data_IF_587831953230
#
_entry.id   IF_587831953230
#
_cell.length_a   1.000
_cell.length_b   1.000
_cell.length_c   1.000
_cell.angle_alpha   90.00
_cell.angle_beta   90.00
_cell.angle_gamma   90.00
#
_symmetry.space_group_name_H-M   'P 1'
#
loop_
_entity.id
_entity.type
_entity.pdbx_description
1 polymer ?
#
# COMPACT_ATOMS: atom_id res chain seq x y z
N UNK A 1 -24.95 -0.19 0.30
CA UNK A 1 -24.27 -0.69 1.90
C UNK A 1 -25.00 -1.07 3.17
N UNK A 2 -26.36 -0.21 3.10
CA UNK A 2 -27.37 -0.67 4.22
C UNK A 2 -27.61 -2.08 4.44
N UNK A 3 -27.59 -2.80 2.57
CA UNK A 3 -28.41 -3.48 2.12
C UNK A 3 -27.13 -5.18 2.24
N UNK A 4 -26.09 -4.62 2.42
CA UNK A 4 -24.42 -5.47 2.81
C UNK A 4 -24.50 -5.90 4.44
N UNK A 5 -25.40 -5.30 5.10
CA UNK A 5 -25.06 -5.05 6.33
C UNK A 5 -23.49 -4.33 6.83
N UNK A 6 -23.24 -3.63 6.01
CA UNK A 6 -21.25 -3.05 6.30
C UNK A 6 -21.12 -2.97 7.58
N UNK A 7 -20.59 -3.08 8.72
CA UNK A 7 -19.90 -2.76 10.44
C UNK A 7 -18.84 -1.90 9.78
N UNK A 8 -18.00 -1.74 8.81
CA UNK A 8 -17.24 -0.66 8.91
C UNK A 8 -16.64 -0.45 7.40
N UNK A 9 -16.24 0.56 7.13
CA UNK A 9 -15.47 0.90 5.96
C UNK A 9 -14.26 1.81 6.17
N UNK A 10 -13.48 0.90 5.28
CA UNK A 10 -12.01 1.81 4.90
C UNK A 10 -12.26 2.31 3.36
N UNK A 11 -11.51 3.65 3.71
CA UNK A 11 -11.42 4.75 2.45
C UNK A 11 -10.09 4.60 1.63
N UNK A 12 -9.38 4.21 0.80
CA UNK A 12 -8.29 4.21 0.33
C UNK A 12 -8.04 5.68 0.01
N UNK A 13 -6.85 6.25 -0.44
CA UNK A 13 -7.04 7.33 -0.78
C UNK A 13 -6.89 9.08 -0.05
N UNK A 14 -6.60 10.02 -0.55
CA UNK A 14 -6.73 11.24 0.17
C UNK A 14 -8.01 12.11 -0.26
N UNK A 15 -8.53 12.82 0.13
CA UNK A 15 -9.88 13.64 -0.18
C UNK A 15 -9.61 13.51 -1.74
N UNK A 16 -8.80 14.32 -2.68
CA UNK A 16 -8.66 14.32 -3.60
C UNK A 16 -9.11 13.37 -4.74
N UNK A 17 -9.28 12.52 -3.83
CA UNK A 17 -9.95 10.90 -4.52
C UNK A 17 -10.92 10.58 -4.26
N UNK A 18 -11.41 10.77 -2.67
CA UNK A 18 -12.52 10.27 -2.39
C UNK A 18 -13.02 11.79 -1.07
N UNK A 19 -14.07 12.61 -1.63
CA UNK A 19 -14.02 13.83 -0.73
C UNK A 19 -14.40 13.94 0.64
N UNK A 20 -14.61 14.95 1.32
CA UNK A 20 -14.86 14.64 2.83
C UNK A 20 -16.25 14.69 2.98
N UNK A 21 -17.32 15.05 1.69
CA UNK A 21 -18.79 15.10 1.84
C UNK A 21 -18.97 13.80 2.00
N UNK A 22 -18.10 12.81 0.77
CA UNK A 22 -18.08 11.02 0.73
C UNK A 22 -18.44 10.47 2.37
N UNK A 23 -16.85 10.71 2.98
CA UNK A 23 -16.25 10.28 3.91
C UNK A 23 -17.59 10.61 4.78
N UNK A 24 -18.00 12.24 5.33
CA UNK A 24 -19.09 12.26 6.01
C UNK A 24 -20.41 11.59 5.90
N UNK A 25 -20.77 11.19 4.97
CA UNK A 25 -21.87 10.35 4.77
C UNK A 25 -22.31 8.92 4.70
N UNK A 26 -20.12 8.54 4.79
CA UNK A 26 -20.16 7.20 5.10
C UNK A 26 -20.08 6.61 6.68
N UNK A 27 -19.70 7.61 7.10
CA UNK A 27 -19.75 7.65 8.93
C UNK A 27 -21.21 7.50 9.32
N UNK A 28 -22.19 7.70 9.01
CA UNK A 28 -23.63 7.33 8.91
C UNK A 28 -24.02 6.08 9.32
N UNK A 29 -23.41 5.57 8.34
CA UNK A 29 -23.93 4.20 7.47
C UNK A 29 -22.93 2.97 8.89
N UNK A 30 -21.86 3.30 9.02
CA UNK A 30 -20.78 2.39 9.76
C UNK A 30 -19.49 3.07 10.26
N UNK A 31 -18.71 2.28 10.98
CA UNK A 31 -17.32 3.05 11.47
C UNK A 31 -16.16 3.16 10.35
N UNK A 32 -16.25 4.30 10.27
CA UNK A 32 -15.29 4.86 8.82
C UNK A 32 -13.67 5.50 8.86
N UNK A 33 -12.93 4.75 8.70
CA UNK A 33 -11.44 5.42 8.47
C UNK A 33 -10.74 5.54 7.56
N UNK A 34 -10.13 6.36 7.23
CA UNK A 34 -9.54 6.85 5.83
C UNK A 34 -7.64 6.46 6.20
N UNK A 35 -7.65 5.93 5.02
CA UNK A 35 -5.96 4.73 5.02
C UNK A 35 -5.98 6.12 3.70
N UNK A 36 -4.90 6.88 4.12
CA UNK A 36 -4.27 7.58 2.96
C UNK A 36 -3.27 8.19 3.24
N UNK A 37 -2.17 9.29 2.31
CA UNK A 37 -1.55 10.19 2.56
C UNK A 37 -0.65 10.90 1.48
N UNK A 38 0.25 11.70 1.90
CA UNK A 38 0.67 13.08 1.24
C UNK A 38 0.97 11.94 -0.11
N UNK A 39 1.12 11.27 -0.35
CA UNK A 39 1.34 10.74 -1.64
C UNK A 39 1.16 9.30 -1.72
N UNK A 40 1.14 8.65 -3.00
CA UNK A 40 0.61 7.00 -3.08
C UNK A 40 1.69 6.11 -2.21
N UNK A 41 2.77 6.49 -2.10
CA UNK A 41 3.71 5.93 -1.14
C UNK A 41 3.32 5.74 0.22
N UNK A 42 2.86 6.32 0.79
CA UNK A 42 2.44 6.67 2.36
C UNK A 42 1.10 6.32 2.38
N UNK A 43 0.21 6.25 1.33
CA UNK A 43 -0.95 5.89 1.14
C UNK A 43 -0.87 4.30 0.83
N UNK A 44 -0.09 3.50 0.59
CA UNK A 44 0.02 2.10 0.46
C UNK A 44 0.33 2.16 1.91
N UNK A 45 1.41 2.57 2.65
CA UNK A 45 2.07 2.61 3.85
C UNK A 45 0.64 2.00 5.19
N UNK A 46 -0.16 3.52 4.86
CA UNK A 46 -1.30 3.38 5.43
C UNK A 46 -2.02 2.24 5.67
N UNK A 47 -2.12 2.01 4.58
CA UNK A 47 -3.11 0.53 3.84
C UNK A 47 -2.51 -0.51 4.74
N UNK A 48 -1.00 -0.79 4.46
CA UNK A 48 -1.04 -1.84 5.18
C UNK A 48 -0.60 -2.01 6.63
N UNK A 49 -0.47 -0.73 7.32
CA UNK A 49 -0.61 -0.64 8.69
C UNK A 49 -1.63 -0.89 8.92
N UNK A 50 -3.03 -0.62 8.18
CA UNK A 50 -4.07 -0.86 9.44
C UNK A 50 -4.34 -2.50 9.03
N UNK A 51 -3.85 -3.48 7.84
CA UNK A 51 -4.50 -4.68 7.80
C UNK A 51 -3.32 -5.53 8.09
N UNK A 52 -2.44 -5.17 8.55
CA UNK A 52 -1.13 -6.52 8.35
C UNK A 52 -0.26 -5.76 9.77
N UNK A 53 -0.58 -6.48 10.66
CA UNK A 53 0.49 -6.33 12.10
C UNK A 53 1.90 -6.75 12.42
N UNK A 54 1.90 -8.16 10.72
CA UNK A 54 3.12 -8.85 10.68
C UNK A 54 3.08 -9.20 9.62
N UNK A 55 4.14 -9.31 8.46
CA UNK A 55 4.15 -10.12 7.07
C UNK A 55 5.79 -10.84 7.22
N UNK A 56 6.04 -12.13 6.69
CA UNK A 56 7.12 -12.33 6.63
C UNK A 56 7.51 -12.15 5.04
N UNK A 57 6.62 -11.79 4.45
CA UNK A 57 6.82 -11.58 2.73
C UNK A 57 6.28 -10.11 2.16
N UNK A 58 6.78 -9.35 1.72
CA UNK A 58 6.28 -8.42 1.44
C UNK A 58 6.41 -7.81 -0.22
N UNK A 59 5.78 -7.60 -0.85
CA UNK A 59 5.67 -7.20 -2.46
C UNK A 59 5.75 -5.62 -2.64
N UNK A 60 7.20 -5.63 -3.60
CA UNK A 60 6.98 -4.07 -4.10
C UNK A 60 6.82 -4.34 -5.72
N UNK A 61 6.28 -2.70 -5.53
CA UNK A 61 5.64 -2.38 -7.26
C UNK A 61 5.95 -1.27 -7.82
N UNK A 62 5.96 -0.63 -8.80
CA UNK A 62 6.48 0.47 -8.98
C UNK A 62 4.97 1.66 -8.32
N UNK A 63 4.83 2.48 -7.94
CA UNK A 63 3.67 3.42 -7.77
C UNK A 63 3.23 4.24 -9.13
N UNK A 64 4.62 3.99 -9.98
CA UNK A 64 4.55 5.08 -11.44
C UNK A 64 3.56 4.61 -12.62
N UNK A 65 3.74 3.51 -12.01
CA UNK A 65 3.56 2.12 -13.51
C UNK A 65 2.22 1.07 -12.68
N UNK A 66 0.86 1.46 -12.84
CA UNK A 66 -0.31 0.33 -12.19
C UNK A 66 -0.33 -1.18 -12.56
N UNK A 67 -0.43 -1.71 -13.55
CA UNK A 67 -0.29 -2.70 -14.17
C UNK A 67 0.15 -3.80 -12.86
N UNK A 68 1.94 -3.45 -12.31
CA UNK A 68 1.97 -4.66 -11.96
C UNK A 68 1.80 -4.95 -10.22
N UNK A 69 1.51 -3.54 -9.94
CA UNK A 69 0.75 -3.48 -8.63
C UNK A 69 -1.06 -4.26 -8.99
N UNK A 70 -1.31 -3.91 -9.92
CA UNK A 70 -2.61 -4.41 -10.03
C UNK A 70 -3.06 -5.98 -9.78
N UNK A 71 -1.93 -6.72 -10.61
CA UNK A 71 -1.76 -7.90 -10.77
C UNK A 71 -1.32 -8.32 -9.53
N UNK A 72 -0.01 -7.73 -9.19
CA UNK A 72 0.35 -7.85 -7.27
C UNK A 72 -0.93 -7.93 -6.41
N UNK A 73 -1.65 -7.43 -6.42
CA UNK A 73 -2.95 -7.08 -5.56
C UNK A 73 -4.17 -7.78 -5.42
N UNK A 74 -4.07 -9.21 -6.61
CA UNK A 74 -4.79 -10.48 -6.71
C UNK A 74 -3.53 -11.28 -6.19
N UNK A 75 -2.40 -11.11 -6.09
CA UNK A 75 -1.48 -12.42 -5.74
C UNK A 75 -1.08 -11.84 -4.02
N UNK A 76 -1.43 -10.99 -3.43
CA UNK A 76 -0.82 -11.14 -2.05
C UNK A 76 -1.80 -11.27 -1.23
N UNK A 77 -2.94 -11.40 -1.20
CA UNK A 77 -3.76 -11.86 -0.57
C UNK A 77 -3.65 -13.81 0.00
N UNK A 78 -3.11 -14.44 -1.08
CA UNK A 78 -3.26 -15.60 -1.10
C UNK A 78 -1.69 -16.08 -0.28
N UNK A 79 -0.67 -15.01 -0.32
CA UNK A 79 0.64 -15.55 0.71
C UNK A 79 0.53 -14.90 1.90
N UNK A 80 -0.57 -13.97 2.18
CA UNK A 80 0.00 -12.93 3.22
C UNK A 80 0.38 -12.08 3.03
N UNK A 81 1.19 -11.30 2.09
CA UNK A 81 1.88 -10.67 1.67
C UNK A 81 1.36 -8.71 1.33
N UNK A 82 1.84 -7.84 2.06
CA UNK A 82 1.26 -6.50 1.72
C UNK A 82 2.49 -6.50 0.91
N UNK A 83 1.27 -5.14 -0.35
CA UNK A 83 2.03 -4.46 -1.18
C UNK A 83 2.37 -3.29 -1.34
N UNK A 84 3.62 -2.88 -1.15
CA UNK A 84 4.01 -1.28 -1.24
C UNK A 84 4.12 -1.04 -2.41
N UNK A 85 3.81 0.17 -2.78
CA UNK A 85 4.59 1.23 -3.37
C UNK A 85 5.55 1.80 -3.72
N UNK A 86 6.52 1.74 -4.76
CA UNK A 86 7.56 2.45 -4.19
C UNK A 86 8.18 3.43 -5.45
N UNK A 87 9.01 4.17 -5.35
CA UNK A 87 9.78 4.75 -6.28
C UNK A 87 10.48 3.99 -7.52
N UNK A 88 10.66 4.00 -8.61
CA UNK A 88 11.14 3.40 -9.73
C UNK A 88 12.94 2.73 -9.32
N UNK A 89 13.52 3.78 -8.79
CA UNK A 89 14.60 4.16 -8.38
C UNK A 89 15.54 4.16 -7.10
N UNK A 90 14.57 3.98 -6.26
CA UNK A 90 14.68 3.76 -4.29
C UNK A 90 13.27 3.44 -4.16
N UNK A 91 13.80 2.68 -2.83
CA UNK A 91 12.76 2.72 -1.79
C UNK A 91 12.56 3.96 -0.31
N UNK A 92 11.67 4.89 -0.56
CA UNK A 92 11.32 5.48 0.26
C UNK A 92 11.73 5.23 1.97
N UNK A 93 12.68 5.48 2.71
CA UNK A 93 12.81 4.87 4.01
C UNK A 93 11.76 4.84 4.95
N UNK A 94 10.98 5.43 4.67
CA UNK A 94 9.42 5.06 5.76
C UNK A 94 8.98 3.96 5.43
N UNK A 95 9.28 3.04 3.96
CA UNK A 95 8.72 2.41 3.44
C UNK A 95 9.54 1.32 4.39
N UNK A 96 10.70 1.35 3.78
CA UNK A 96 11.80 -0.11 4.67
C UNK A 96 11.74 0.05 6.33
N UNK A 97 11.16 1.30 6.80
CA UNK A 97 11.01 0.61 8.29
C UNK A 97 9.94 0.01 8.75
N UNK A 98 8.58 0.22 7.77
CA UNK A 98 7.83 -0.87 7.46
C UNK A 98 7.63 -2.15 7.25
N UNK A 99 8.64 -2.18 6.20
CA UNK A 99 8.74 -3.63 5.92
C UNK A 99 9.66 -4.51 7.21
N UNK A 100 11.00 -3.63 7.80
CA UNK A 100 11.41 -3.97 9.28
C UNK A 100 10.60 -4.52 10.48
N UNK A 101 9.11 -3.33 10.54
CA UNK A 101 9.04 -3.19 11.59
C UNK A 101 7.63 -4.99 11.34
N UNK A 102 7.65 -4.86 10.15
CA UNK A 102 6.37 -6.38 9.98
C UNK A 102 7.46 -7.94 9.91
N UNK A 103 8.56 -7.46 10.32
CA UNK A 103 9.24 -8.40 10.26
C UNK A 103 9.68 -9.56 9.03
N UNK A 104 9.43 -8.59 7.71
CA UNK A 104 9.69 -9.28 6.41
C UNK A 104 11.01 -9.62 6.30
N UNK A 105 10.95 -11.58 5.47
CA UNK A 105 12.12 -11.74 5.52
C UNK A 105 12.62 -12.45 3.60
N UNK A 106 11.28 -12.33 3.12
CA UNK A 106 11.02 -12.13 1.83
C UNK A 106 10.84 -10.93 1.62
N UNK A 107 11.17 -10.68 -0.41
CA UNK A 107 10.91 -9.43 -1.20
C UNK A 107 10.80 -10.49 -2.21
N UNK A 108 9.42 -9.60 -2.95
CA UNK A 108 9.00 -10.12 -4.18
C UNK A 108 9.04 -8.96 -5.11
N UNK A 109 9.85 -8.20 -6.09
CA UNK A 109 9.40 -7.18 -6.80
C UNK A 109 8.47 -7.77 -8.22
N UNK A 110 7.31 -6.74 -8.67
CA UNK A 110 6.74 -6.91 -9.55
C UNK A 110 6.93 -6.01 -10.46
N UNK A 111 7.87 -6.47 -11.51
CA UNK A 111 8.34 -6.03 -12.12
C UNK A 111 9.75 -5.49 -12.94
N UNK A 112 9.77 -5.07 -14.11
CA UNK A 112 11.25 -5.83 -14.94
C UNK A 112 11.67 -4.74 -14.23
N UNK A 113 13.16 -4.49 -14.92
CA UNK A 113 14.27 -3.45 -14.19
C UNK A 113 13.35 -1.91 -15.04
N UNK A 114 12.48 -1.74 -15.81
CA UNK A 114 12.32 -0.78 -16.41
C UNK A 114 10.89 -0.08 -15.72
N UNK A 115 10.18 -0.86 -14.48
CA UNK A 115 9.11 -0.65 -13.71
C UNK A 115 10.34 -0.16 -12.17
N UNK A 116 10.98 -1.73 -11.84
CA UNK A 116 11.78 -1.19 -10.36
C UNK A 116 13.61 -1.46 -11.02
N UNK A 117 14.12 -0.13 -10.91
CA UNK A 117 15.58 -0.44 -11.39
C UNK A 117 16.32 -1.40 -10.14
N UNK A 118 18.14 -1.70 -10.63
CA UNK A 118 18.98 -2.58 -9.54
C UNK A 118 19.11 -1.65 -8.32
N UNK A 119 18.78 -0.17 -8.05
CA UNK A 119 18.97 0.17 -6.81
C UNK A 119 17.76 -0.42 -6.01
N UNK A 120 16.57 -0.48 -6.46
CA UNK A 120 15.44 -1.24 -5.45
C UNK A 120 15.50 -2.95 -5.11
N UNK A 121 16.14 -3.01 -6.23
CA UNK A 121 16.74 -4.84 -6.39
C UNK A 121 17.68 -4.93 -4.87
N UNK A 122 18.43 -4.23 -4.86
CA UNK A 122 19.38 -3.99 -3.20
C UNK A 122 19.03 -3.48 -2.76
N UNK A 123 17.41 -3.07 -2.44
CA UNK A 123 16.98 -2.34 -1.37
C UNK A 123 17.35 -0.85 -1.05
N UNK A 124 17.83 -0.45 -1.99
CA UNK A 124 18.56 0.87 -1.82
C UNK A 124 17.55 2.24 -1.66
N UNK A 125 17.89 2.30 -0.29
CA UNK A 125 16.69 3.54 0.44
C UNK A 125 16.71 5.32 -0.56
N UNK A 126 16.15 5.65 -0.78
CA UNK A 126 15.70 7.32 -1.44
C UNK A 126 16.43 7.91 -0.50
N UNK A 127 17.46 8.77 -1.33
CA UNK A 127 18.43 9.99 -0.56
C UNK A 127 17.19 11.33 -0.58
N UNK A 128 17.74 11.98 0.68
CA UNK A 128 16.80 13.11 0.94
C UNK A 128 16.69 14.18 -0.12
#
# INVERSE_FOLDING_TARGET
LTDLDVKSIAIAGGPASVSAGIQKEATKIADTVRLGGADRYEASRSINDHFFDTADHVLLATGLKFSDALAGSAYGPRIDAPLFTVKADCIPAATLAQIEELGATKVTLLGGPASLSTAVENLGACTP
#
